data_IF_657200109654
#
_entry.id   IF_657200109654
#
_cell.length_a   1.000
_cell.length_b   1.000
_cell.length_c   1.000
_cell.angle_alpha   90.00
_cell.angle_beta   90.00
_cell.angle_gamma   90.00
#
_symmetry.space_group_name_H-M   'P 1'
#
loop_
_entity.id
_entity.type
_entity.pdbx_description
1 polymer ?
#
# COMPACT_ATOMS: atom_id res chain seq x y z
N UNK A 1 -63.72 6.66 -0.89
CA UNK A 1 -62.77 6.74 -0.24
C UNK A 1 -61.35 5.87 -0.20
N UNK A 2 -61.34 4.27 -0.73
CA UNK A 2 -60.46 3.50 -0.51
C UNK A 2 -59.24 4.03 -1.52
N UNK A 3 -59.66 3.91 -2.96
CA UNK A 3 -58.79 4.11 -4.36
C UNK A 3 -57.86 5.70 -3.87
N UNK A 4 -58.16 6.33 -3.29
CA UNK A 4 -57.00 7.56 -2.97
C UNK A 4 -56.38 7.56 -2.30
N UNK A 5 -56.43 6.18 -0.78
CA UNK A 5 -55.42 5.65 -0.27
C UNK A 5 -54.51 4.68 -0.93
N UNK A 6 -55.32 3.97 -1.41
CA UNK A 6 -54.25 2.94 -2.44
C UNK A 6 -53.41 3.53 -3.15
N UNK A 7 -53.55 5.00 -3.92
CA UNK A 7 -53.37 5.61 -4.71
C UNK A 7 -51.96 6.31 -3.89
N UNK A 8 -52.03 6.90 -3.30
CA UNK A 8 -51.15 7.98 -2.41
C UNK A 8 -50.28 7.13 -1.74
N UNK A 9 -51.10 5.74 -1.26
CA UNK A 9 -49.61 4.81 -0.53
C UNK A 9 -48.72 4.23 -1.55
N UNK A 10 -49.27 3.53 -2.98
CA UNK A 10 -48.41 3.37 -3.99
C UNK A 10 -47.34 4.48 -4.45
N UNK A 11 -47.57 5.73 -4.69
CA UNK A 11 -46.88 7.02 -5.16
C UNK A 11 -46.18 7.16 -4.37
N UNK A 12 -46.25 7.12 -2.77
CA UNK A 12 -45.37 7.20 -1.58
C UNK A 12 -43.81 5.77 -1.64
N UNK A 13 -44.45 4.88 -2.29
CA UNK A 13 -43.71 3.41 -2.26
C UNK A 13 -42.61 3.90 -2.84
N UNK A 14 -43.26 4.18 -4.45
CA UNK A 14 -42.50 4.24 -5.76
C UNK A 14 -41.13 5.94 -5.23
N UNK A 15 -42.00 6.60 -4.50
CA UNK A 15 -40.68 7.85 -4.20
C UNK A 15 -39.39 7.35 -2.86
N UNK A 16 -39.76 6.68 -2.59
CA UNK A 16 -39.59 5.99 -1.16
C UNK A 16 -38.15 4.88 -2.14
N UNK A 17 -38.74 4.23 -2.81
CA UNK A 17 -37.89 3.61 -3.48
C UNK A 17 -36.72 4.13 -4.39
N UNK A 18 -37.07 5.02 -5.04
CA UNK A 18 -36.29 6.19 -6.01
C UNK A 18 -35.54 6.94 -5.35
N UNK A 19 -35.95 7.38 -4.45
CA UNK A 19 -34.87 7.92 -3.23
C UNK A 19 -33.79 6.95 -2.89
N UNK A 20 -33.97 5.88 -2.34
CA UNK A 20 -33.37 4.44 -2.07
C UNK A 20 -32.19 4.39 -3.19
N UNK A 21 -32.65 4.32 -4.35
CA UNK A 21 -31.82 3.80 -5.61
C UNK A 21 -30.78 4.80 -5.48
N UNK A 22 -31.59 6.17 -5.91
CA UNK A 22 -30.61 8.02 -6.26
C UNK A 22 -29.32 7.45 -4.88
N UNK A 23 -29.57 6.80 -3.86
CA UNK A 23 -28.71 7.34 -2.69
C UNK A 23 -27.83 6.37 -2.82
N UNK A 24 -28.14 5.26 -3.36
CA UNK A 24 -27.08 3.61 -3.43
C UNK A 24 -26.04 4.15 -4.77
N UNK A 25 -26.93 4.86 -5.74
CA UNK A 25 -25.93 4.96 -6.83
C UNK A 25 -24.82 6.10 -6.59
N UNK A 26 -24.85 7.04 -5.36
CA UNK A 26 -24.27 8.17 -5.37
C UNK A 26 -23.34 7.81 -4.46
N UNK A 27 -23.42 6.71 -3.64
CA UNK A 27 -22.62 6.34 -2.87
C UNK A 27 -21.57 5.24 -3.73
N UNK A 28 -22.06 4.17 -4.20
CA UNK A 28 -21.06 3.85 -5.48
C UNK A 28 -20.15 4.57 -5.85
N UNK A 29 -20.73 5.72 -6.93
CA UNK A 29 -19.94 6.79 -7.42
C UNK A 29 -18.89 7.31 -6.61
N UNK A 30 -19.43 7.86 -5.39
CA UNK A 30 -18.09 8.73 -4.50
C UNK A 30 -17.11 7.72 -4.15
N UNK A 31 -17.41 6.15 -3.80
CA UNK A 31 -16.27 4.90 -3.36
C UNK A 31 -15.76 4.45 -4.95
N UNK A 32 -16.23 4.90 -5.62
CA UNK A 32 -15.36 4.61 -6.97
C UNK A 32 -14.34 5.62 -7.25
N UNK A 33 -14.58 6.69 -7.06
CA UNK A 33 -13.92 8.03 -7.30
C UNK A 33 -13.11 8.53 -5.83
N UNK A 34 -12.90 7.52 -4.91
CA UNK A 34 -12.26 6.93 -3.64
C UNK A 34 -11.02 6.58 -3.69
N UNK A 35 -11.49 5.19 -4.79
CA UNK A 35 -10.48 4.06 -5.65
C UNK A 35 -9.05 4.47 -6.41
N UNK A 36 -10.44 5.03 -7.32
CA UNK A 36 -9.49 6.26 -8.53
C UNK A 36 -8.41 6.97 -8.14
N UNK A 37 -8.87 7.67 -7.22
CA UNK A 37 -8.31 9.14 -6.70
C UNK A 37 -6.46 8.29 -5.71
N UNK A 38 -6.85 7.15 -5.11
CA UNK A 38 -5.92 6.29 -4.40
C UNK A 38 -5.04 5.82 -5.63
N UNK A 39 -6.15 4.98 -6.86
CA UNK A 39 -4.91 4.49 -7.30
C UNK A 39 -3.92 5.66 -8.50
N UNK A 40 -4.54 6.69 -8.87
CA UNK A 40 -3.72 7.81 -9.39
C UNK A 40 -2.39 7.87 -8.37
N UNK A 41 -2.84 8.60 -7.11
CA UNK A 41 -1.46 8.79 -6.01
C UNK A 41 -0.79 7.83 -5.47
N UNK A 42 -0.91 6.31 -5.74
CA UNK A 42 -0.25 4.75 -5.75
C UNK A 42 0.51 4.96 -7.07
N UNK A 43 0.27 5.71 -8.38
CA UNK A 43 0.97 5.51 -9.72
C UNK A 43 2.25 6.80 -9.52
N UNK A 44 1.39 8.31 -9.00
CA UNK A 44 2.32 9.11 -9.22
C UNK A 44 3.23 9.72 -7.98
N UNK A 45 3.02 9.10 -6.73
CA UNK A 45 3.75 9.14 -5.95
C UNK A 45 4.38 8.77 -4.94
N UNK A 46 5.53 7.30 -6.41
CA UNK A 46 6.36 6.38 -6.55
C UNK A 46 6.19 5.14 -5.29
N UNK A 47 5.02 4.87 -4.93
CA UNK A 47 4.52 3.70 -4.31
C UNK A 47 4.87 1.98 -4.86
N UNK A 48 4.39 2.37 -6.51
CA UNK A 48 5.34 0.96 -7.19
C UNK A 48 6.55 0.99 -7.32
N UNK A 49 7.08 2.37 -7.33
CA UNK A 49 8.68 1.97 -7.33
C UNK A 49 9.51 1.36 -6.91
N UNK A 50 9.26 0.82 -5.40
CA UNK A 50 9.60 0.16 -4.42
C UNK A 50 8.61 -1.07 -4.29
N UNK A 51 7.46 -0.88 -4.25
CA UNK A 51 6.40 -1.99 -3.99
C UNK A 51 6.60 -2.87 -4.73
N UNK A 52 6.37 -2.97 -6.49
CA UNK A 52 6.59 -3.45 -7.40
C UNK A 52 8.24 -4.13 -7.75
N UNK A 53 8.60 -5.30 -7.47
CA UNK A 53 9.83 -5.71 -8.14
C UNK A 53 10.27 -5.58 -8.95
N UNK A 54 10.98 -5.07 -9.81
CA UNK A 54 11.55 -4.83 -10.97
C UNK A 54 12.30 -6.49 -11.69
N UNK A 55 12.11 -6.58 -12.93
CA UNK A 55 12.95 -7.61 -13.62
C UNK A 55 13.30 -7.12 -14.91
N UNK A 56 14.67 -7.57 -15.61
CA UNK A 56 15.18 -7.28 -16.84
C UNK A 56 14.39 -7.72 -17.75
N UNK A 57 14.08 -6.45 -18.83
CA UNK A 57 12.93 -6.40 -19.63
C UNK A 57 13.76 -5.92 -21.04
N UNK A 58 13.17 -6.09 -22.23
CA UNK A 58 13.99 -6.32 -23.52
C UNK A 58 15.32 -4.41 -23.80
N UNK A 59 14.24 -3.71 -22.35
CA UNK A 59 15.34 -2.26 -22.90
C UNK A 59 15.70 -1.60 -21.19
N UNK A 60 16.11 -2.84 -20.41
CA UNK A 60 16.18 -2.71 -19.31
C UNK A 60 15.18 -2.91 -18.04
N UNK A 61 16.12 -2.65 -16.51
CA UNK A 61 15.14 -2.89 -15.66
C UNK A 61 13.33 -2.43 -16.28
N UNK A 62 12.93 -3.11 -15.55
CA UNK A 62 11.16 -2.33 -15.68
C UNK A 62 10.54 -3.21 -14.50
N UNK A 63 9.61 -2.24 -14.01
CA UNK A 63 8.60 -3.20 -13.63
C UNK A 63 7.82 -4.28 -13.51
N UNK A 64 7.65 -5.52 -12.70
CA UNK A 64 7.43 -6.72 -12.94
C UNK A 64 5.76 -6.30 -12.60
N UNK A 65 4.20 -5.78 -13.50
CA UNK A 65 3.06 -5.68 -13.04
C UNK A 65 2.54 -7.14 -12.59
N UNK A 66 3.03 -8.41 -13.09
CA UNK A 66 2.27 -9.43 -12.55
C UNK A 66 2.57 -9.99 -10.74
N UNK A 67 3.38 -8.63 -10.51
CA UNK A 67 3.87 -8.66 -8.99
C UNK A 67 3.34 -7.51 -8.30
N UNK A 68 2.92 -7.00 -8.85
CA UNK A 68 2.19 -5.66 -8.50
C UNK A 68 2.20 -4.96 -6.97
N UNK A 69 2.97 -4.17 -6.74
CA UNK A 69 2.76 -4.11 -4.92
C UNK A 69 2.98 -5.42 -4.14
N UNK A 70 3.16 -6.50 -4.39
CA UNK A 70 3.89 -7.59 -3.53
C UNK A 70 5.02 -7.31 -3.09
N UNK A 71 5.67 -6.20 -3.05
CA UNK A 71 6.35 -6.34 -2.20
C UNK A 71 7.93 -6.95 -2.82
N UNK A 72 9.25 -7.06 -1.81
CA UNK A 72 10.35 -8.36 -2.35
C UNK A 72 9.87 -9.75 -2.30
N UNK A 73 10.00 -10.30 -3.33
CA UNK A 73 10.38 -11.62 -3.61
C UNK A 73 10.33 -12.91 -2.73
N UNK A 74 9.52 -13.52 -2.21
CA UNK A 74 9.61 -14.14 -1.06
C UNK A 74 10.77 -15.40 -1.41
N UNK A 75 11.04 -15.87 -2.83
CA UNK A 75 11.61 -16.77 -3.09
C UNK A 75 13.39 -16.30 -3.55
N UNK A 76 13.67 -14.64 -3.88
CA UNK A 76 14.51 -14.38 -3.47
C UNK A 76 15.63 -13.99 -2.60
N UNK A 77 16.66 -15.01 -2.03
CA UNK A 77 17.24 -15.29 -0.98
C UNK A 77 18.54 -14.60 -1.25
N UNK A 78 18.19 -12.96 -0.89
CA UNK A 78 19.57 -11.66 -0.52
C UNK A 78 20.95 -12.30 -0.03
N UNK A 79 21.73 -12.31 -0.66
CA UNK A 79 22.87 -12.52 0.15
C UNK A 79 23.19 -11.77 0.91
N UNK A 80 24.84 -11.71 1.87
CA UNK A 80 24.89 -10.79 3.06
C UNK A 80 25.64 -9.66 1.60
N UNK A 81 24.64 -8.41 2.18
CA UNK A 81 24.66 -6.86 1.63
C UNK A 81 26.46 -7.00 1.42
N UNK A 82 27.25 -6.53 0.47
CA UNK A 82 28.45 -5.48 0.57
C UNK A 82 28.50 -4.68 1.12
N UNK A 83 29.87 -4.38 1.72
CA UNK A 83 29.69 -3.28 2.25
C UNK A 83 29.80 -1.95 1.56
N UNK A 84 29.37 -0.69 1.75
CA UNK A 84 29.69 0.80 0.98
C UNK A 84 30.98 0.82 1.07
N UNK A 85 31.72 1.50 -0.36
CA UNK A 85 32.39 1.70 -0.73
C UNK A 85 32.10 3.32 -0.84
N UNK A 86 33.81 4.04 -1.14
CA UNK A 86 33.67 5.77 -1.35
C UNK A 86 32.58 6.53 -0.10
N UNK A 87 31.87 7.27 -1.32
CA UNK A 87 31.15 7.85 -0.71
C UNK A 87 29.17 6.99 -0.39
N UNK A 88 29.02 6.25 -1.05
CA UNK A 88 27.99 5.33 -1.07
C UNK A 88 27.46 5.27 0.61
N UNK A 89 26.33 5.21 0.52
CA UNK A 89 25.46 4.91 2.17
C UNK A 89 25.13 3.44 2.23
N UNK A 90 25.07 2.79 1.01
CA UNK A 90 24.05 1.37 1.25
C UNK A 90 23.87 1.09 -0.76
N UNK A 91 23.50 -0.31 -0.51
CA UNK A 91 23.28 -0.88 -1.26
C UNK A 91 21.66 -1.39 -1.77
N UNK A 92 20.95 -1.73 -3.28
CA UNK A 92 20.07 -2.33 -3.77
C UNK A 92 20.17 -3.36 -4.33
N UNK A 93 18.84 -4.03 -4.29
CA UNK A 93 18.85 -4.99 -4.77
C UNK A 93 18.28 -5.24 -5.98
N UNK A 94 18.49 -6.24 -7.53
CA UNK A 94 18.21 -5.78 -8.72
C UNK A 94 16.36 -5.50 -8.59
N UNK A 95 16.34 -6.36 -8.04
CA UNK A 95 14.48 -6.37 -8.11
C UNK A 95 13.81 -4.99 -7.31
N UNK A 96 14.93 -3.95 -7.26
CA UNK A 96 14.48 -2.61 -6.43
C UNK A 96 13.32 -2.97 -5.05
N UNK A 97 13.49 -4.06 -4.39
CA UNK A 97 12.73 -4.13 -3.30
C UNK A 97 13.57 -4.64 -1.76
N UNK A 98 14.71 -4.58 -1.84
CA UNK A 98 15.64 -4.64 -0.32
C UNK A 98 16.92 -3.67 -0.65
N UNK A 99 16.82 -3.21 0.13
CA UNK A 99 18.15 -2.28 0.93
C UNK A 99 18.57 -2.32 1.92
N UNK A 100 20.72 -2.26 2.16
CA UNK A 100 20.93 -2.11 2.80
C UNK A 100 21.90 -0.76 2.99
N UNK A 101 22.28 -0.44 4.34
CA UNK A 101 22.93 0.76 5.04
C UNK A 101 23.10 0.66 6.11
N UNK A 102 23.62 1.35 6.86
CA UNK A 102 24.03 1.50 8.58
C UNK A 102 22.69 1.14 9.52
N UNK A 103 21.53 1.14 8.94
CA UNK A 103 20.31 0.47 9.37
C UNK A 103 20.13 -0.94 9.12
N UNK A 104 20.98 -1.79 8.65
CA UNK A 104 20.76 -3.17 8.31
C UNK A 104 20.18 -3.16 6.99
N UNK A 105 19.30 -4.52 6.74
CA UNK A 105 18.86 -4.64 5.67
C UNK A 105 17.16 -4.35 5.69
N UNK A 106 16.61 -3.73 4.74
CA UNK A 106 14.83 -3.56 4.81
C UNK A 106 14.36 -4.48 3.54
N UNK A 107 13.69 -4.80 3.56
CA UNK A 107 12.79 -5.50 2.70
C UNK A 107 11.41 -5.04 2.57
N UNK A 108 10.65 -4.18 1.47
CA UNK A 108 9.69 -3.80 0.55
C UNK A 108 8.41 -4.77 1.04
N UNK A 109 7.55 -4.61 1.84
CA UNK A 109 6.60 -5.18 2.19
C UNK A 109 5.68 -5.38 1.42
N UNK A 110 4.38 -6.46 0.94
CA UNK A 110 3.76 -6.87 -0.01
C UNK A 110 2.11 -6.02 0.91
N UNK A 111 1.92 -4.93 0.05
CA UNK A 111 1.14 -4.12 -0.03
C UNK A 111 -0.47 -4.47 -0.37
N UNK A 112 -0.61 -5.76 -0.85
CA UNK A 112 -1.71 -6.36 -1.65
C UNK A 112 -2.64 -6.19 -0.54
N UNK A 113 -4.01 -7.01 -0.84
CA UNK A 113 -5.12 -6.96 0.08
C UNK A 113 -5.30 -8.51 0.73
N UNK A 114 -3.69 -9.35 0.47
CA UNK A 114 -3.89 -10.83 0.50
C UNK A 114 -3.60 -10.65 2.49
N UNK A 115 -4.56 -11.96 3.20
CA UNK A 115 -4.73 -11.77 4.38
C UNK A 115 -3.67 -12.06 5.23
N UNK A 116 -2.50 -13.02 4.61
CA UNK A 116 -1.76 -13.81 5.20
C UNK A 116 -0.30 -12.97 5.15
N UNK A 117 0.01 -12.52 3.85
CA UNK A 117 1.34 -11.75 3.66
C UNK A 117 1.26 -10.42 3.15
N UNK A 118 0.13 -9.78 2.88
CA UNK A 118 -0.08 -8.40 2.66
C UNK A 118 -0.86 -7.69 3.95
N UNK A 119 -1.76 -6.75 3.65
CA UNK A 119 -2.34 -5.80 4.37
C UNK A 119 -3.68 -6.14 4.31
N UNK A 120 -4.17 -7.06 3.90
CA UNK A 120 -5.79 -7.88 3.75
C UNK A 120 -6.40 -7.97 5.41
N UNK A 121 -5.57 -7.41 6.54
CA UNK A 121 -6.35 -7.74 7.95
C UNK A 121 -5.71 -6.38 8.63
N UNK A 122 -4.95 -5.22 8.10
CA UNK A 122 -5.06 -4.01 8.30
C UNK A 122 -6.30 -3.52 8.38
N UNK A 123 -6.33 -2.71 9.31
CA UNK A 123 -7.83 -1.22 9.29
C UNK A 123 -6.89 -0.31 8.48
N UNK A 124 -7.80 0.84 8.06
CA UNK A 124 -7.86 1.80 7.17
C UNK A 124 -6.97 2.87 8.42
N UNK A 125 -7.43 3.11 9.81
CA UNK A 125 -7.03 3.64 10.96
C UNK A 125 -5.28 3.34 10.77
N UNK A 126 -4.89 1.75 10.71
CA UNK A 126 -3.43 1.59 11.18
C UNK A 126 -2.78 1.37 9.71
N UNK A 127 -3.51 1.14 8.76
CA UNK A 127 -2.60 1.61 7.07
C UNK A 127 -2.19 3.50 7.72
N UNK A 128 -2.85 4.51 7.55
CA UNK A 128 -2.47 5.92 8.18
C UNK A 128 -1.81 5.95 8.91
N UNK A 129 -1.86 5.48 10.38
CA UNK A 129 -1.00 6.01 11.57
C UNK A 129 0.56 5.10 11.10
N UNK A 130 0.09 4.06 10.41
CA UNK A 130 1.71 3.73 9.80
C UNK A 130 2.60 4.56 8.69
N UNK A 131 1.86 5.30 7.84
CA UNK A 131 2.32 6.22 7.18
C UNK A 131 2.88 7.52 8.13
N UNK A 132 1.63 8.31 9.19
CA UNK A 132 1.91 9.08 10.13
C UNK A 132 3.33 9.38 11.11
N UNK A 133 3.30 8.07 11.43
CA UNK A 133 4.00 7.77 12.74
C UNK A 133 5.76 7.30 12.04
N UNK A 134 5.49 6.56 10.89
CA UNK A 134 6.73 5.61 10.09
C UNK A 134 6.73 4.74 11.38
N UNK A 135 5.59 3.73 11.88
CA UNK A 135 5.50 2.65 12.64
C UNK A 135 5.24 1.60 12.03
N UNK A 136 5.09 0.44 11.76
CA UNK A 136 4.38 -0.47 11.28
C UNK A 136 3.49 -0.82 11.95
N UNK A 137 1.78 -0.66 11.36
CA UNK A 137 0.67 -0.60 12.40
C UNK A 137 0.50 0.41 13.00
N UNK A 138 1.33 1.65 12.91
CA UNK A 138 1.43 2.91 13.64
C UNK A 138 1.83 2.46 15.30
N UNK A 139 2.19 1.60 15.51
CA UNK A 139 3.04 1.42 16.83
C UNK A 139 4.55 -0.09 17.29
N UNK A 140 4.43 -0.70 15.60
CA UNK A 140 5.63 -1.46 15.91
C UNK A 140 6.60 -1.16 15.59
N UNK A 141 7.71 -1.64 15.09
CA UNK A 141 8.95 -1.44 14.71
C UNK A 141 8.90 -0.32 13.76
N UNK A 142 10.34 0.73 13.65
CA UNK A 142 10.24 1.40 12.11
C UNK A 142 9.95 0.77 11.34
N UNK A 143 9.55 1.72 10.72
CA UNK A 143 9.35 1.81 8.87
C UNK A 143 10.57 2.16 8.75
N UNK A 144 11.64 0.96 7.95
CA UNK A 144 12.96 1.67 7.49
C UNK A 144 13.42 2.03 6.33
N UNK A 145 14.46 2.35 5.83
CA UNK A 145 14.25 3.02 4.89
C UNK A 145 14.30 2.14 3.54
N UNK A 146 14.54 2.80 2.43
CA UNK A 146 14.35 3.59 1.73
C UNK A 146 12.68 4.58 1.79
N UNK A 147 11.63 3.76 2.44
CA UNK A 147 10.38 4.20 2.41
C UNK A 147 10.42 5.41 3.06
N UNK A 148 9.47 6.45 1.96
CA UNK A 148 9.93 8.20 2.09
C UNK A 148 8.59 8.74 3.20
N UNK A 149 8.60 7.79 4.54
CA UNK A 149 7.18 8.39 5.22
C UNK A 149 7.28 9.59 5.59
N UNK A 150 8.38 10.36 6.25
CA UNK A 150 8.49 11.52 6.35
C UNK A 150 8.05 12.50 5.14
N UNK A 151 7.74 12.03 4.33
CA UNK A 151 7.17 12.97 2.95
C UNK A 151 5.42 12.93 2.91
N UNK A 152 5.14 11.48 3.09
CA UNK A 152 3.95 11.06 3.16
C UNK A 152 2.77 11.10 4.14
N UNK A 153 4.31 11.32 5.13
CA UNK A 153 3.23 12.01 6.37
C UNK A 153 2.60 13.35 6.43
N UNK A 154 2.82 14.43 5.71
CA UNK A 154 2.18 15.08 5.02
C UNK A 154 1.09 15.03 4.21
N UNK A 155 0.87 14.45 3.49
CA UNK A 155 -0.93 14.17 2.62
C UNK A 155 -1.83 14.31 3.53
N UNK A 156 -2.76 14.81 3.07
CA UNK A 156 -3.92 14.90 4.17
C UNK A 156 -4.62 13.88 4.28
N UNK A 157 -5.66 13.62 5.26
CA UNK A 157 -6.22 12.09 5.45
C UNK A 157 -6.68 11.59 4.17
N UNK A 158 -7.30 12.00 3.61
CA UNK A 158 -8.27 11.73 2.77
C UNK A 158 -7.13 10.63 1.54
N UNK A 159 -6.13 11.50 1.29
CA UNK A 159 -5.32 11.08 0.33
C UNK A 159 -4.71 9.30 0.97
N UNK A 160 -4.38 9.56 2.04
CA UNK A 160 -3.80 8.17 2.28
C UNK A 160 -5.31 7.06 2.82
N UNK A 161 -6.68 7.71 2.94
CA UNK A 161 -7.55 6.85 2.86
C UNK A 161 -8.11 6.29 1.56
N UNK A 162 -7.76 7.27 0.20
CA UNK A 162 -7.82 7.05 -1.04
C UNK A 162 -6.69 5.70 -1.72
N UNK A 163 -5.52 5.77 -0.96
CA UNK A 163 -4.51 4.93 -1.29
C UNK A 163 -5.21 3.73 -0.37
N UNK A 164 -5.52 3.78 0.75
CA UNK A 164 -6.10 2.27 1.15
C UNK A 164 -7.05 1.82 0.35
N UNK A 165 -8.07 2.31 0.43
CA UNK A 165 -9.46 1.93 -0.38
C UNK A 165 -8.67 1.34 -2.14
N UNK A 166 -7.55 1.79 -2.48
CA UNK A 166 -7.17 1.66 -4.06
C UNK A 166 -6.81 0.40 -3.42
N UNK A 167 -5.72 0.36 -2.84
CA UNK A 167 -4.71 -0.98 -2.28
C UNK A 167 -5.58 -2.29 -1.89
N UNK A 168 -6.63 -2.04 -1.16
CA UNK A 168 -8.29 -2.57 -0.43
C UNK A 168 -8.86 -3.25 -1.97
N UNK A 169 -8.77 -2.21 -2.70
CA UNK A 169 -9.86 -3.20 -4.36
C UNK A 169 -8.75 -3.58 -5.04
N UNK A 170 -7.51 -3.86 -5.45
CA UNK A 170 -6.42 -4.42 -6.24
C UNK A 170 -6.77 -6.15 -6.06
N UNK A 171 -6.31 -7.25 -6.74
CA UNK A 171 -6.12 -8.64 -6.51
C UNK A 171 -4.84 -8.75 -5.42
N UNK A 172 -5.18 -9.80 -4.65
CA UNK A 172 -4.20 -9.80 -3.59
C UNK A 172 -3.16 -11.25 -3.71
N UNK A 173 -2.03 -11.07 -3.67
CA UNK A 173 -0.82 -11.58 -4.10
C UNK A 173 -0.15 -12.02 -2.99
N UNK A 174 0.25 -13.44 -3.03
CA UNK A 174 0.51 -14.02 -1.49
C UNK A 174 1.82 -13.88 -1.45
N UNK A 175 2.75 -13.05 -0.84
CA UNK A 175 4.26 -12.99 -1.04
C UNK A 175 4.58 -12.90 0.51
N UNK A 176 5.21 -13.70 1.05
CA UNK A 176 5.76 -13.55 2.45
C UNK A 176 7.22 -12.70 2.65
N UNK A 177 7.32 -11.79 2.63
CA UNK A 177 8.53 -10.94 2.62
C UNK A 177 8.76 -11.35 3.89
N UNK A 178 10.44 -11.31 3.91
CA UNK A 178 11.34 -11.81 4.92
C UNK A 178 11.16 -10.14 6.00
N UNK A 179 11.29 -10.76 7.18
CA UNK A 179 12.05 -9.55 8.15
C UNK A 179 13.26 -9.02 8.08
N UNK A 180 13.02 -7.94 8.52
CA UNK A 180 14.45 -6.99 8.41
C UNK A 180 15.57 -7.26 8.92
N UNK A 181 16.75 -7.35 8.01
CA UNK A 181 17.93 -7.84 9.11
C UNK A 181 18.87 -6.27 9.63
N UNK A 182 18.86 -6.67 11.15
CA UNK A 182 19.50 -5.65 11.82
C UNK A 182 20.96 -5.34 11.00
N UNK A 183 21.78 -4.10 11.27
CA UNK A 183 23.18 -4.22 10.90
C UNK A 183 23.97 -4.90 11.75
N UNK A 184 25.32 -4.97 11.71
CA UNK A 184 26.02 -5.87 12.40
C UNK A 184 26.32 -4.88 13.61
N UNK A 185 25.85 -5.71 14.51
CA UNK A 185 26.55 -4.35 15.52
C UNK A 185 27.94 -4.04 15.26
N UNK A 186 27.63 -2.77 15.66
CA UNK A 186 29.37 -1.97 15.58
C UNK A 186 29.82 -2.66 16.64
N UNK A 187 31.43 -2.43 16.00
CA UNK A 187 32.55 -3.53 17.12
C UNK A 187 32.36 -2.03 18.41
N UNK A 188 32.00 -2.14 19.55
CA UNK A 188 31.80 -1.22 20.72
C UNK A 188 33.34 -0.19 20.08
N UNK A 189 32.84 1.21 20.50
CA UNK A 189 33.74 2.20 20.65
C UNK A 189 34.87 1.95 19.65
N UNK A 190 35.57 3.34 19.16
CA UNK A 190 36.33 4.06 19.37
C UNK A 190 36.13 5.07 19.83
#
# INVERSE_FOLDING_TARGET
MLGRKLALALSLAVCVVALIATYAFGADDAKQAQVERGRHLVMTSGCTDCHTPWKMGPNGPEPDWERNLSGHPQDLQMPPAPPPQGPWLGSYSSTFTAWSGPWGVSFTANITPDKETGIGEWTEENFVQSIRSGKHMGKGRAILPPMPYPVYNNMPDEDLKAIYAYLMSIPPIKNKVPEPVAPPASPAGK
#
